data_IF_073320728755
#
_entry.id   IF_073320728755
#
_cell.length_a   1.000
_cell.length_b   1.000
_cell.length_c   1.000
_cell.angle_alpha   90.00
_cell.angle_beta   90.00
_cell.angle_gamma   90.00
#
_symmetry.space_group_name_H-M   'P 1'
#
loop_
_entity.id
_entity.type
_entity.pdbx_description
1 polymer ?
#
# COMPACT_ATOMS: atom_id res chain seq x y z
N UNK A 1 2.14 20.66 -9.17
CA UNK A 1 1.56 19.58 -9.93
C UNK A 1 2.27 18.49 -9.35
N UNK A 2 3.13 17.34 -10.25
CA UNK A 2 3.94 16.31 -9.23
C UNK A 2 4.54 16.23 -8.30
N UNK A 3 5.22 16.75 -7.59
CA UNK A 3 5.77 17.12 -6.05
C UNK A 3 4.42 16.67 -5.56
N UNK A 4 3.49 17.51 -5.58
CA UNK A 4 2.03 17.61 -4.65
C UNK A 4 1.23 15.89 -4.80
N UNK A 5 1.26 15.51 -5.97
CA UNK A 5 0.90 14.36 -6.15
C UNK A 5 1.85 13.08 -5.48
N UNK A 6 2.94 13.23 -5.55
CA UNK A 6 4.25 12.50 -4.84
C UNK A 6 3.94 12.78 -3.08
N UNK A 7 3.22 13.97 -2.87
CA UNK A 7 3.46 14.18 -1.32
C UNK A 7 1.82 13.42 -0.67
N UNK A 8 0.51 13.47 -2.00
CA UNK A 8 -0.71 12.71 -1.95
C UNK A 8 0.11 11.17 -1.70
N UNK A 9 0.29 10.68 -2.44
CA UNK A 9 0.60 9.16 -3.04
C UNK A 9 1.69 8.63 -1.31
N UNK A 10 2.50 10.10 -1.02
CA UNK A 10 4.28 9.57 -0.03
C UNK A 10 2.95 8.47 0.87
N UNK A 11 2.31 8.87 1.73
CA UNK A 11 1.61 8.52 3.73
C UNK A 11 0.49 7.19 3.16
N UNK A 12 0.08 6.52 2.21
CA UNK A 12 -0.53 5.54 1.44
C UNK A 12 0.90 4.29 1.87
N UNK A 13 -0.01 3.47 2.51
CA UNK A 13 1.02 1.89 2.96
C UNK A 13 1.00 1.16 1.64
N UNK A 14 1.44 1.32 0.94
CA UNK A 14 1.61 0.41 -0.55
C UNK A 14 2.69 -0.52 -0.29
N UNK A 15 2.55 -2.05 -0.76
CA UNK A 15 3.14 -2.99 -0.61
C UNK A 15 3.26 -3.72 -2.34
N UNK A 16 3.24 -5.10 -2.72
CA UNK A 16 2.88 -5.39 -4.13
C UNK A 16 1.42 -5.82 -4.65
N UNK A 17 0.82 -5.76 -3.32
CA UNK A 17 -0.48 -6.50 -2.90
C UNK A 17 -1.11 -5.06 -2.06
N UNK A 18 -2.93 -5.62 -1.99
CA UNK A 18 -3.72 -4.69 -1.32
C UNK A 18 -4.14 -3.95 -0.90
N UNK A 19 -4.72 -2.75 -0.40
CA UNK A 19 -5.61 -1.55 -0.26
C UNK A 19 -4.85 -0.36 -1.04
N UNK A 20 -3.90 -0.19 -0.20
CA UNK A 20 -3.05 0.81 -0.44
C UNK A 20 -2.59 1.04 -1.38
N UNK A 21 -1.92 0.02 -2.46
CA UNK A 21 -1.70 -0.22 -3.77
C UNK A 21 -2.76 0.18 -4.75
N UNK A 22 -3.75 -0.31 -4.61
CA UNK A 22 -5.12 0.12 -5.46
C UNK A 22 -5.56 1.41 -5.23
N UNK A 23 -5.63 2.18 -3.50
CA UNK A 23 -5.77 3.53 -3.34
C UNK A 23 -4.90 4.25 -3.92
N UNK A 24 -3.73 4.14 -4.73
CA UNK A 24 -2.48 4.48 -5.19
C UNK A 24 -2.90 4.74 -6.69
N UNK A 25 -3.01 3.56 -7.03
CA UNK A 25 -3.73 3.14 -9.04
C UNK A 25 -5.12 4.61 -9.12
N UNK A 26 -5.99 4.20 -8.16
CA UNK A 26 -7.23 5.20 -8.11
C UNK A 26 -6.92 6.88 -8.16
N UNK A 27 -5.79 7.11 -7.71
CA UNK A 27 -5.63 8.49 -7.08
C UNK A 27 -4.39 8.64 -8.57
N UNK A 28 -3.92 8.34 -8.97
CA UNK A 28 -3.07 8.15 -10.11
C UNK A 28 -3.87 8.07 -11.50
N UNK A 29 -5.74 7.77 -11.83
CA UNK A 29 -6.33 7.47 -12.83
C UNK A 29 -7.11 8.80 -12.49
N UNK A 30 -7.31 9.22 -11.43
CA UNK A 30 -8.18 10.77 -11.52
C UNK A 30 -7.07 11.48 -11.60
N UNK A 31 -5.91 11.68 -11.30
CA UNK A 31 -5.05 12.88 -11.90
C UNK A 31 -4.41 12.61 -12.81
N UNK A 32 -4.79 11.74 -13.74
CA UNK A 32 -4.68 11.78 -15.22
C UNK A 32 -6.47 12.10 -15.90
N UNK A 33 -7.08 12.45 -15.16
CA UNK A 33 -8.27 12.79 -15.70
C UNK A 33 -9.48 11.79 -16.40
N UNK A 34 -9.37 10.37 -15.27
CA UNK A 34 -10.01 9.33 -15.41
C UNK A 34 -10.07 8.74 -16.35
N UNK A 35 -10.61 7.71 -15.95
CA UNK A 35 -10.95 6.66 -17.37
C UNK A 35 -9.57 6.26 -18.16
N UNK A 36 -8.87 6.70 -17.78
CA UNK A 36 -7.26 6.33 -19.11
C UNK A 36 -6.57 4.69 -18.49
N UNK A 37 -6.36 4.74 -16.93
CA UNK A 37 -6.23 3.13 -16.52
C UNK A 37 -7.15 2.17 -16.51
N UNK A 38 -6.78 0.80 -17.00
CA UNK A 38 -7.38 -0.50 -16.90
C UNK A 38 -7.10 -1.14 -16.02
N UNK A 39 -7.68 -1.61 -14.59
CA UNK A 39 -7.14 -2.01 -13.38
C UNK A 39 -7.51 -3.34 -13.98
N UNK A 40 -6.53 -4.52 -13.60
CA UNK A 40 -6.42 -5.97 -13.02
C UNK A 40 -6.12 -6.35 -11.80
N UNK A 41 -7.06 -7.46 -11.76
CA UNK A 41 -6.75 -7.91 -10.06
C UNK A 41 -6.51 -9.36 -10.82
N UNK A 42 -5.61 -10.46 -10.20
CA UNK A 42 -5.41 -11.75 -10.70
C UNK A 42 -5.40 -12.29 -8.90
N UNK A 43 -6.50 -13.64 -9.15
CA UNK A 43 -6.46 -14.70 -8.03
C UNK A 43 -4.88 -14.66 -7.72
N UNK A 44 -4.60 -14.72 -6.00
CA UNK A 44 -3.71 -15.17 -5.13
C UNK A 44 -3.71 -16.84 -5.74
N UNK A 45 -2.50 -17.36 -5.53
CA UNK A 45 -2.46 -18.92 -6.04
C UNK A 45 -2.37 -19.01 -7.62
N UNK A 46 -2.46 -17.95 -8.58
CA UNK A 46 -2.55 -18.20 -9.52
C UNK A 46 -1.03 -18.53 -10.39
N UNK A 47 -0.80 -19.29 -11.24
CA UNK A 47 0.21 -19.53 -11.82
C UNK A 47 0.63 -18.91 -13.03
N UNK A 48 1.87 -17.89 -12.82
CA UNK A 48 2.45 -17.14 -13.84
C UNK A 48 3.55 -17.57 -14.19
N UNK A 49 3.95 -17.84 -15.04
CA UNK A 49 5.42 -18.82 -15.63
C UNK A 49 5.41 -19.61 -14.58
N UNK A 50 7.13 -19.16 -13.83
CA UNK A 50 7.78 -20.05 -12.56
C UNK A 50 7.03 -19.16 -11.60
N UNK A 51 5.82 -18.41 -11.10
CA UNK A 51 6.18 -17.72 -10.60
C UNK A 51 4.36 -18.13 -10.03
N UNK A 52 3.95 -17.23 -8.25
CA UNK A 52 2.32 -17.67 -8.15
C UNK A 52 2.76 -16.35 -7.72
N UNK A 53 1.06 -16.20 -7.80
CA UNK A 53 0.46 -14.79 -7.33
C UNK A 53 0.43 -14.45 -6.13
N UNK A 54 1.08 -13.82 -4.83
CA UNK A 54 0.95 -14.33 -3.36
C UNK A 54 -0.26 -13.68 -3.28
N UNK A 55 -0.61 -14.06 -1.61
CA UNK A 55 -1.58 -13.81 -1.21
C UNK A 55 -1.54 -12.43 -0.77
N UNK A 56 -2.63 -11.69 -0.68
CA UNK A 56 -3.15 -10.27 -0.50
C UNK A 56 -2.95 -9.57 0.88
N UNK A 57 -1.73 -8.66 0.77
CA UNK A 57 -1.83 -8.46 2.22
C UNK A 57 -2.08 -7.02 2.31
N UNK A 58 -2.87 -6.58 3.43
CA UNK A 58 -3.30 -5.41 4.19
C UNK A 58 -2.66 -5.60 5.59
N UNK A 59 -2.25 -4.45 5.77
CA UNK A 59 -1.73 -3.64 7.81
C UNK A 59 -2.86 -2.21 7.87
N UNK A 60 -3.47 -2.83 9.10
CA UNK A 60 -4.50 -1.35 9.56
C UNK A 60 -3.47 -1.07 10.82
N UNK A 61 -3.16 -1.67 11.52
CA UNK A 61 -1.88 -1.22 12.35
C UNK A 61 -0.75 -2.30 12.88
N UNK A 62 0.34 -1.36 13.40
CA UNK A 62 1.34 -2.24 13.93
C UNK A 62 1.96 -1.01 14.84
N UNK A 63 2.72 -1.49 16.18
CA UNK A 63 3.37 -1.18 16.83
C UNK A 63 4.24 -1.83 17.88
N UNK A 64 4.97 -1.05 18.44
CA UNK A 64 5.18 -1.66 20.01
C UNK A 64 5.53 -0.45 21.28
N UNK A 65 4.53 -1.35 22.37
CA UNK A 65 5.14 -0.86 22.95
C UNK A 65 5.53 -1.50 24.55
N UNK A 66 5.77 -0.03 25.48
CA UNK A 66 7.14 -0.59 26.40
C UNK A 66 5.97 -0.92 27.48
N UNK A 67 6.79 -1.58 28.66
CA UNK A 67 5.81 -1.69 29.93
C UNK A 67 5.11 -0.44 30.46
N UNK A 68 5.97 0.90 30.57
CA UNK A 68 5.32 1.75 31.03
C UNK A 68 4.26 2.36 29.78
N UNK A 69 3.62 1.19 28.36
CA UNK A 69 2.55 2.00 27.91
C UNK A 69 2.72 3.21 26.61
N UNK A 70 4.23 3.15 26.56
CA UNK A 70 5.21 4.17 25.33
C UNK A 70 4.86 3.61 24.16
N UNK A 71 4.55 4.20 22.95
CA UNK A 71 4.65 3.64 21.41
C UNK A 71 5.79 3.74 20.87
N UNK A 72 7.16 3.10 20.87
CA UNK A 72 7.93 3.66 20.17
C UNK A 72 8.47 3.06 18.96
N UNK A 73 7.46 2.24 18.72
CA UNK A 73 7.47 2.05 17.14
C UNK A 73 5.66 1.97 16.33
N UNK A 74 5.55 2.79 15.73
CA UNK A 74 4.29 2.82 15.39
C UNK A 74 4.22 3.59 14.05
N UNK A 75 3.49 2.50 13.10
CA UNK A 75 3.20 1.93 11.67
C UNK A 75 2.07 3.37 11.42
N UNK A 76 1.02 3.88 12.32
CA UNK A 76 0.55 5.04 12.00
C UNK A 76 1.28 6.45 11.95
N UNK A 77 2.28 6.38 12.62
CA UNK A 77 3.15 7.81 12.32
C UNK A 77 4.28 7.51 11.00
N UNK A 78 4.63 6.36 10.73
CA UNK A 78 5.44 6.11 9.41
C UNK A 78 5.37 4.61 8.61
N UNK A 79 5.13 4.23 7.66
CA UNK A 79 4.38 3.01 7.49
C UNK A 79 5.71 2.16 7.01
N UNK A 80 6.95 2.69 7.04
CA UNK A 80 8.26 1.66 7.14
C UNK A 80 8.29 1.31 8.44
N UNK A 81 7.64 1.48 9.60
CA UNK A 81 8.18 1.09 10.91
C UNK A 81 7.49 -0.80 10.79
N UNK A 82 7.20 -1.06 9.89
CA UNK A 82 6.40 -2.48 9.73
C UNK A 82 7.13 -2.82 8.05
N UNK A 83 8.12 -3.51 8.60
CA UNK A 83 8.47 -4.45 7.24
C UNK A 83 7.27 -5.10 6.32
N UNK A 84 7.09 -4.91 4.92
CA UNK A 84 6.59 -5.48 4.43
C UNK A 84 6.19 -7.05 3.57
#
# INVERSE_FOLDING_TARGET
>A
AMYELACELFPIPRSITGQGFRASLELLNKTLGGGILKFHSIKSGTKVFDWIVPDEWNAKEAYIITPEGEKICDFKKHNLHLLN
#
